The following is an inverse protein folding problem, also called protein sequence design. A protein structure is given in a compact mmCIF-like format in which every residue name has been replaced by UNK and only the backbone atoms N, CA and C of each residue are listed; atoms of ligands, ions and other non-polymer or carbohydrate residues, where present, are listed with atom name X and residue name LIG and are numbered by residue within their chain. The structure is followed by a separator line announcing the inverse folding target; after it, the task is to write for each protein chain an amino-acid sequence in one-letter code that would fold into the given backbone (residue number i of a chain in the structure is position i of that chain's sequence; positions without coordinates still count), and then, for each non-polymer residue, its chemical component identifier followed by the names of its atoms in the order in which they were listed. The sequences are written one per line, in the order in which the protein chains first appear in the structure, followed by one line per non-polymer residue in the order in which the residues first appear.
data_IF_156418420779
#
_entry.id   IF_156418420779
#
_cell.length_a   1.000
_cell.length_b   1.000
_cell.length_c   1.000
_cell.angle_alpha   90.00
_cell.angle_beta   90.00
_cell.angle_gamma   90.00
#
_symmetry.space_group_name_H-M   'P 1'
#
loop_
_entity.id
_entity.type
_entity.pdbx_description
1 polymer ?
#
# COMPACT_ATOMS: atom_id res chain seq x y z
N UNK A 1 -52.36 -18.96 36.45
CA UNK A 1 -51.44 -17.70 36.47
C UNK A 1 -49.94 -17.74 37.81
N UNK A 2 -49.29 -18.50 37.53
CA UNK A 2 -47.87 -17.82 37.36
C UNK A 2 -46.86 -17.89 38.48
N UNK A 3 -45.63 -18.67 38.65
CA UNK A 3 -44.38 -18.87 37.62
C UNK A 3 -43.61 -19.72 38.24
N UNK A 4 -43.03 -20.68 38.91
CA UNK A 4 -42.20 -21.41 37.64
C UNK A 4 -40.80 -21.04 37.93
N UNK A 5 -39.65 -21.25 38.80
CA UNK A 5 -39.46 -22.74 38.56
C UNK A 5 -37.89 -22.37 37.75
N UNK A 6 -36.36 -22.94 38.00
CA UNK A 6 -36.48 -24.44 38.96
C UNK A 6 -34.74 -24.60 38.84
N UNK A 7 -33.99 -24.95 39.80
CA UNK A 7 -32.70 -25.54 40.11
C UNK A 7 -31.41 -26.07 38.74
N UNK A 8 -30.34 -26.52 39.49
CA UNK A 8 -29.62 -27.04 40.74
C UNK A 8 -28.16 -27.58 39.71
N UNK A 9 -26.72 -27.06 40.76
CA UNK A 9 -26.06 -27.74 41.04
C UNK A 9 -25.41 -29.49 40.91
N UNK A 10 -24.28 -29.08 40.53
CA UNK A 10 -22.77 -29.55 41.28
C UNK A 10 -22.90 -30.58 41.30
N UNK A 11 -21.69 -31.46 40.52
CA UNK A 11 -20.69 -32.35 41.19
C UNK A 11 -19.31 -32.63 40.03
N UNK A 12 -18.39 -32.56 39.59
CA UNK A 12 -17.40 -32.10 40.52
C UNK A 12 -16.18 -32.63 39.61
N UNK A 13 -15.11 -31.84 39.91
CA UNK A 13 -13.31 -32.05 39.34
C UNK A 13 -13.06 -32.41 38.19
N UNK A 14 -11.94 -31.04 37.33
CA UNK A 14 -11.17 -31.56 36.22
C UNK A 14 -10.21 -32.09 37.00
N UNK A 15 -10.16 -33.71 36.10
CA UNK A 15 -8.31 -33.02 35.31
C UNK A 15 -8.16 -33.47 33.74
N UNK A 16 -7.41 -32.79 33.09
CA UNK A 16 -6.11 -32.97 32.43
C UNK A 16 -5.61 -34.68 32.83
N UNK A 17 -5.69 -35.42 31.96
CA UNK A 17 -5.07 -36.74 31.86
C UNK A 17 -6.04 -37.71 31.54
N UNK A 18 -6.10 -38.27 30.66
CA UNK A 18 -7.28 -39.31 29.60
C UNK A 18 -7.15 -39.30 28.11
N UNK A 19 -5.40 -39.97 27.25
CA UNK A 19 -5.44 -40.60 26.04
C UNK A 19 -4.96 -40.32 25.22
N UNK A 20 -3.68 -39.69 25.80
CA UNK A 20 -3.07 -39.98 24.26
C UNK A 20 -2.59 -41.56 24.33
N UNK A 21 -2.37 -41.71 22.93
CA UNK A 21 -1.65 -43.36 21.96
C UNK A 21 -2.94 -44.52 21.84
N UNK A 22 -2.26 -44.75 20.37
CA UNK A 22 -3.39 -46.06 20.04
C UNK A 22 -3.91 -45.75 19.08
N UNK A 23 -3.79 -46.52 17.57
CA UNK A 23 -2.90 -46.99 17.11
C UNK A 23 -2.90 -47.56 16.04
N UNK A 24 -1.69 -47.73 15.37
CA UNK A 24 -1.04 -47.30 13.95
C UNK A 24 -2.07 -48.72 12.93
N UNK A 25 -2.04 -48.58 11.70
CA UNK A 25 -1.32 -49.66 10.36
C UNK A 25 -2.30 -49.23 9.29
N UNK A 26 -1.54 -49.01 8.14
CA UNK A 26 -1.68 -49.74 6.72
C UNK A 26 -2.77 -49.67 5.82
N UNK A 27 -2.99 -49.36 4.71
CA UNK A 27 -2.66 -50.39 3.52
C UNK A 27 -2.54 -49.39 2.57
N UNK A 28 -1.63 -50.00 1.35
CA UNK A 28 -1.49 -49.86 0.29
C UNK A 28 -2.23 -49.99 -0.92
N UNK A 29 -2.72 -49.54 -1.98
CA UNK A 29 -2.50 -49.81 -3.26
C UNK A 29 -3.78 -48.38 -3.97
N UNK A 30 -2.81 -48.19 -5.44
CA UNK A 30 -3.26 -48.11 -6.57
C UNK A 30 -2.16 -47.24 -7.52
N UNK A 31 -1.39 -47.99 -8.03
CA UNK A 31 -0.39 -48.59 -8.95
C UNK A 31 -1.30 -48.37 -10.79
N UNK A 32 -1.21 -47.66 -11.50
CA UNK A 32 -1.23 -47.50 -12.72
C UNK A 32 -2.83 -47.20 -13.39
N UNK A 33 -2.53 -45.93 -13.97
CA UNK A 33 -3.01 -45.59 -15.31
C UNK A 33 -3.06 -43.94 -14.75
N UNK A 34 -1.99 -43.17 -15.96
CA UNK A 34 -1.84 -43.47 -17.29
C UNK A 34 -0.50 -43.35 -17.95
N UNK A 35 -0.02 -44.55 -18.58
CA UNK A 35 1.36 -43.90 -19.59
C UNK A 35 0.14 -43.59 -21.24
N UNK A 36 0.04 -42.97 -21.53
CA UNK A 36 -0.47 -42.88 -23.37
C UNK A 36 -0.91 -41.00 -23.26
N UNK A 37 -0.32 -40.37 -23.74
CA UNK A 37 -0.52 -39.64 -25.52
C UNK A 37 0.40 -38.36 -24.99
N UNK A 38 1.44 -38.27 -25.92
CA UNK A 38 2.38 -37.74 -27.11
C UNK A 38 1.08 -36.96 -28.25
N UNK A 39 2.07 -36.51 -28.50
CA UNK A 39 1.57 -35.83 -29.98
C UNK A 39 0.56 -34.60 -30.33
N UNK A 40 0.06 -33.50 -30.85
CA UNK A 40 1.56 -32.61 -31.52
C UNK A 40 1.08 -31.54 -31.21
N UNK A 41 1.99 -30.27 -31.53
CA UNK A 41 2.09 -29.07 -32.01
C UNK A 41 0.60 -28.17 -32.42
N UNK A 42 0.48 -27.07 -32.46
CA UNK A 42 1.50 -25.73 -32.58
C UNK A 42 0.84 -24.42 -32.47
N UNK A 43 1.72 -23.85 -32.45
CA UNK A 43 1.55 -22.03 -32.85
C UNK A 43 0.48 -21.59 -32.61
N UNK A 44 0.93 -20.43 -31.33
CA UNK A 44 1.45 -18.87 -31.75
C UNK A 44 1.75 -17.90 -30.65
N UNK A 45 2.52 -17.58 -30.42
CA UNK A 45 3.19 -16.25 -29.64
C UNK A 45 3.32 -14.80 -30.88
N UNK A 46 3.52 -13.51 -30.51
CA UNK A 46 3.29 -12.99 -29.41
C UNK A 46 2.61 -11.80 -29.20
N UNK A 47 3.20 -10.30 -28.99
CA UNK A 47 3.01 -10.19 -27.09
C UNK A 47 2.19 -9.58 -26.85
N UNK A 48 1.22 -9.28 -25.58
CA UNK A 48 0.19 -7.89 -25.30
C UNK A 48 1.63 -7.73 -24.12
N UNK A 49 2.28 -6.64 -24.42
CA UNK A 49 3.13 -5.55 -23.53
C UNK A 49 1.95 -4.58 -23.48
N UNK A 50 1.18 -4.73 -21.71
CA UNK A 50 0.07 -3.80 -21.31
C UNK A 50 0.76 -3.60 -19.84
N UNK A 51 0.88 -2.57 -19.76
CA UNK A 51 1.49 -2.03 -18.53
C UNK A 51 0.95 -1.53 -17.21
N UNK A 52 -0.07 -2.19 -16.50
CA UNK A 52 -1.12 -2.07 -15.80
C UNK A 52 -0.09 -2.15 -14.39
N UNK A 53 0.40 -0.51 -14.29
CA UNK A 53 1.23 -0.89 -12.87
C UNK A 53 0.43 0.10 -11.91
N UNK A 54 -0.26 -0.63 -11.42
CA UNK A 54 0.00 -0.92 -9.54
C UNK A 54 0.49 -1.20 -9.25
N UNK A 55 1.81 -1.17 -8.73
CA UNK A 55 2.95 -1.67 -7.84
C UNK A 55 2.78 -0.56 -7.02
N UNK A 56 2.21 -0.70 -5.53
CA UNK A 56 2.41 0.02 -4.74
C UNK A 56 4.00 -0.47 -4.06
N UNK A 57 4.33 0.80 -3.65
CA UNK A 57 5.73 0.42 -3.69
C UNK A 57 6.09 -0.28 -1.84
N UNK A 58 7.15 -1.06 -2.52
CA UNK A 58 7.41 -1.34 -0.69
C UNK A 58 8.25 -0.14 0.24
N UNK A 59 8.00 -0.15 1.35
CA UNK A 59 8.44 0.69 2.24
C UNK A 59 10.03 0.42 2.31
N UNK A 60 11.07 0.93 1.69
CA UNK A 60 12.58 0.64 1.68
C UNK A 60 12.73 2.11 2.44
N UNK A 61 13.69 1.92 3.57
CA UNK A 61 14.43 2.31 4.29
C UNK A 61 15.26 3.45 3.16
N UNK A 62 14.83 4.75 3.01
CA UNK A 62 15.74 5.87 2.86
C UNK A 62 17.36 5.81 2.98
N UNK A 63 18.19 5.94 2.23
CA UNK A 63 19.43 5.66 2.56
C UNK A 63 19.97 7.20 1.67
N UNK A 64 20.56 7.97 1.62
CA UNK A 64 21.40 8.87 1.02
C UNK A 64 22.17 8.37 -0.18
N UNK A 65 21.51 7.38 -0.90
CA UNK A 65 21.74 6.75 -2.62
C UNK A 65 21.60 7.43 -3.47
N UNK A 66 22.77 7.46 -4.58
CA UNK A 66 22.72 8.38 -5.60
C UNK A 66 21.19 8.02 -6.43
N UNK A 67 20.47 7.51 -6.25
CA UNK A 67 19.13 6.73 -6.87
C UNK A 67 18.41 8.36 -6.02
N UNK A 68 18.30 8.31 -4.99
CA UNK A 68 17.55 9.80 -4.79
C UNK A 68 17.99 10.48 -5.11
N UNK A 69 18.80 11.46 -5.33
CA UNK A 69 19.36 12.56 -6.09
C UNK A 69 18.94 12.45 -7.51
N UNK A 70 18.89 11.35 -7.91
CA UNK A 70 18.91 11.12 -9.58
C UNK A 70 17.20 11.34 -9.44
N UNK A 71 16.81 10.88 -8.87
CA UNK A 71 14.81 10.93 -8.32
C UNK A 71 14.26 12.37 -8.43
N UNK A 72 15.16 12.84 -7.65
CA UNK A 72 14.84 14.30 -7.47
C UNK A 72 15.20 15.37 -8.50
N UNK A 73 15.92 14.68 -9.03
CA UNK A 73 16.56 15.71 -10.25
C UNK A 73 15.72 15.40 -11.83
N UNK A 74 15.60 14.59 -11.93
CA UNK A 74 13.86 14.25 -12.69
C UNK A 74 12.79 14.53 -12.48
N UNK A 75 12.81 14.99 -11.09
CA UNK A 75 11.34 15.59 -11.32
C UNK A 75 11.94 17.14 -10.85
N UNK A 76 12.79 17.70 -10.69
CA UNK A 76 13.23 19.42 -10.95
C UNK A 76 12.70 19.31 -12.39
N UNK A 77 13.67 18.33 -13.30
CA UNK A 77 13.34 18.73 -15.23
C UNK A 77 12.10 19.23 -15.29
N UNK A 78 11.34 17.81 -14.84
CA UNK A 78 9.59 17.85 -15.24
C UNK A 78 9.24 18.89 -14.44
N UNK A 79 9.25 19.78 -13.09
CA UNK A 79 8.78 20.54 -12.36
C UNK A 79 9.17 21.90 -13.06
N UNK A 80 10.64 22.09 -13.52
CA UNK A 80 11.15 23.14 -14.30
C UNK A 80 10.20 23.08 -15.91
N UNK A 81 10.08 22.23 -16.84
CA UNK A 81 9.27 22.09 -17.81
C UNK A 81 7.91 22.44 -17.77
N UNK A 82 7.28 21.57 -17.09
CA UNK A 82 5.52 21.63 -17.05
C UNK A 82 4.97 22.19 -16.09
N UNK A 83 5.61 22.40 -15.04
CA UNK A 83 4.90 22.89 -13.89
C UNK A 83 4.59 21.65 -12.59
N UNK A 84 4.11 21.80 -11.61
CA UNK A 84 2.92 20.50 -10.77
C UNK A 84 1.47 21.04 -11.58
N UNK A 85 1.30 19.91 -11.92
CA UNK A 85 0.10 19.33 -11.91
C UNK A 85 -0.86 20.35 -11.65
N UNK A 86 -1.10 20.30 -10.37
CA UNK A 86 -1.84 21.20 -9.50
C UNK A 86 -1.20 21.54 -7.87
N UNK A 87 -1.01 22.77 -7.80
CA UNK A 87 -1.09 22.79 -5.89
C UNK A 87 -2.08 23.47 -5.33
N UNK A 88 -2.42 23.33 -3.96
CA UNK A 88 -3.29 23.80 -3.49
C UNK A 88 -2.79 24.24 -1.77
N UNK A 89 -3.07 25.39 -0.81
CA UNK A 89 -2.85 25.39 0.19
C UNK A 89 -3.73 24.35 1.38
N UNK A 90 -2.48 23.81 1.96
CA UNK A 90 -3.75 23.15 3.14
C UNK A 90 -3.71 24.02 4.84
N UNK A 91 -4.92 23.86 4.90
CA UNK A 91 -5.08 24.79 6.90
C UNK A 91 -4.21 23.43 7.96
N UNK A 92 -4.22 22.40 7.40
CA UNK A 92 -3.84 21.28 8.21
C UNK A 92 -1.89 21.38 8.59
N UNK A 93 -1.68 21.56 10.06
CA UNK A 93 -0.64 21.43 11.01
C UNK A 93 0.32 20.32 10.07
N UNK A 94 1.37 20.47 9.89
CA UNK A 94 2.45 19.48 8.85
C UNK A 94 4.22 19.67 10.55
N UNK A 95 4.32 18.75 10.07
CA UNK A 95 5.55 18.51 11.21
C UNK A 95 6.83 17.44 10.30
N UNK A 96 7.82 17.68 10.83
CA UNK A 96 9.05 16.82 10.29
C UNK A 96 9.87 17.06 11.26
N UNK A 97 10.34 15.49 11.73
CA UNK A 97 11.05 15.10 12.55
C UNK A 97 12.61 14.53 11.95
N UNK A 98 13.62 15.50 12.39
CA UNK A 98 15.26 15.17 11.86
C UNK A 98 15.76 15.09 12.73
N UNK A 99 16.52 13.85 13.00
CA UNK A 99 17.98 13.53 14.38
C UNK A 99 16.97 13.95 15.64
N UNK A 100 15.50 13.62 15.61
CA UNK A 100 15.20 13.59 16.65
C UNK A 100 14.57 15.49 17.46
N UNK A 101 14.24 15.73 15.88
CA UNK A 101 13.74 17.47 16.26
C UNK A 101 12.83 18.02 14.97
N UNK A 102 11.97 18.61 15.56
CA UNK A 102 11.03 19.23 14.64
C UNK A 102 11.84 20.35 13.66
N UNK A 103 12.02 19.99 12.38
CA UNK A 103 12.96 21.09 11.96
C UNK A 103 12.11 22.01 11.05
N UNK A 104 10.60 21.70 10.84
CA UNK A 104 9.11 22.47 10.52
C UNK A 104 8.40 22.22 11.24
N UNK A 105 7.72 23.31 11.41
CA UNK A 105 5.79 22.71 12.37
C UNK A 105 5.35 24.03 11.98
N UNK A 106 4.24 23.80 10.79
CA UNK A 106 3.64 24.80 10.18
C UNK A 106 1.97 24.41 9.44
N UNK A 107 1.53 25.48 9.06
CA UNK A 107 -0.14 25.30 9.23
C UNK A 107 0.15 26.00 7.93
N UNK A 108 1.10 26.44 6.91
CA UNK A 108 1.53 27.00 5.57
C UNK A 108 1.45 26.00 4.83
N UNK A 109 1.86 24.73 4.69
CA UNK A 109 2.11 24.30 4.15
C UNK A 109 1.20 23.72 2.83
N UNK A 110 1.72 23.13 1.64
CA UNK A 110 1.00 22.67 0.00
C UNK A 110 0.88 21.78 -0.03
N UNK A 111 -0.28 21.20 -0.19
CA UNK A 111 -0.68 19.90 -1.23
C UNK A 111 -0.19 20.00 -2.62
N UNK A 112 0.79 19.32 -3.30
CA UNK A 112 1.59 20.11 -4.97
C UNK A 112 1.52 18.28 -5.46
N UNK A 113 0.47 18.19 -6.69
CA UNK A 113 0.57 17.06 -7.61
C UNK A 113 1.33 17.10 -8.58
N UNK A 114 2.44 16.79 -8.03
CA UNK A 114 3.66 16.16 -8.92
C UNK A 114 2.86 15.45 -10.36
N UNK A 115 1.75 14.99 -9.98
CA UNK A 115 1.24 14.28 -11.39
C UNK A 115 -0.37 14.23 -11.14
N UNK A 116 -1.32 13.86 -11.75
CA UNK A 116 -2.94 13.56 -11.39
C UNK A 116 -3.61 12.55 -9.90
N UNK A 117 -2.48 11.64 -9.83
CA UNK A 117 -2.83 10.51 -9.18
C UNK A 117 -2.94 10.83 -7.69
N UNK A 118 -2.06 11.71 -7.08
CA UNK A 118 -2.05 12.09 -5.69
C UNK A 118 -1.07 13.14 -5.16
N UNK A 119 -1.52 13.96 -4.46
CA UNK A 119 -0.47 15.22 -4.22
C UNK A 119 0.91 14.87 -3.22
N UNK A 120 1.75 15.47 -2.54
CA UNK A 120 2.91 15.28 -1.83
C UNK A 120 2.70 16.76 -1.25
N UNK A 121 3.02 16.73 0.17
CA UNK A 121 3.66 17.87 1.16
C UNK A 121 4.94 18.60 0.64
N UNK A 122 4.55 20.15 0.41
CA UNK A 122 5.41 21.05 0.15
C UNK A 122 5.26 21.81 1.53
N UNK A 123 6.72 22.47 1.73
CA UNK A 123 6.65 23.38 3.08
C UNK A 123 7.10 24.78 2.41
N UNK A 124 6.61 25.75 3.46
CA UNK A 124 7.42 26.99 2.56
C UNK A 124 8.94 26.71 3.15
N UNK A 125 9.95 27.51 2.56
CA UNK A 125 11.36 27.65 3.31
C UNK A 125 11.52 28.18 4.19
N UNK A 126 10.70 29.52 4.13
CA UNK A 126 10.58 30.14 5.70
C UNK A 126 10.18 29.49 6.94
N UNK A 127 9.30 28.39 6.46
CA UNK A 127 8.72 27.47 7.75
C UNK A 127 9.73 26.42 8.45
N UNK A 128 11.26 26.43 8.25
CA UNK A 128 12.03 25.79 8.97
C UNK A 128 12.56 26.33 9.54
N UNK A 129 12.82 25.55 11.17
CA UNK A 129 13.05 25.60 12.23
C UNK A 129 14.24 26.72 12.43
N UNK A 130 14.81 27.64 13.35
CA UNK A 130 16.00 28.28 13.54
C UNK A 130 17.28 27.23 13.84
N UNK A 131 16.79 26.00 14.48
CA UNK A 131 17.85 25.06 13.92
C UNK A 131 18.40 24.20 13.21
N UNK A 132 17.61 24.76 11.97
CA UNK A 132 17.81 23.69 10.95
C UNK A 132 18.54 24.73 9.68
N UNK A 133 19.91 23.94 9.47
CA UNK A 133 20.37 24.72 8.09
C UNK A 133 20.37 24.12 6.81
N UNK A 134 19.59 25.15 6.23
CA UNK A 134 19.59 24.36 4.79
C UNK A 134 20.87 25.67 3.61
N UNK A 135 21.20 24.01 3.19
CA UNK A 135 22.51 24.52 2.31
C UNK A 135 21.94 23.79 0.58
N UNK A 136 21.76 25.29 0.05
CA UNK A 136 21.28 25.73 -1.60
C UNK A 136 23.32 24.50 -2.40
N UNK A 137 22.66 23.55 -3.27
CA UNK A 137 23.50 23.27 -4.22
C UNK A 137 23.73 24.28 -5.54
N UNK A 138 24.25 24.13 -6.78
CA UNK A 138 24.25 24.28 -7.63
C UNK A 138 23.27 24.17 -8.04
N UNK A 139 22.30 25.21 -8.87
CA UNK A 139 20.70 24.94 -9.79
C UNK A 139 21.20 23.71 -10.82
N UNK A 140 19.87 23.03 -10.43
CA UNK A 140 19.88 21.62 -11.34
C UNK A 140 20.03 22.34 -13.15
N UNK A 141 20.39 21.55 -13.92
CA UNK A 141 21.35 22.10 -15.35
C UNK A 141 19.77 22.46 -16.15
N UNK A 142 19.61 23.28 -16.86
CA UNK A 142 18.12 22.97 -17.52
C UNK A 142 16.59 23.15 -16.85
N UNK A 143 17.18 24.12 -15.56
CA UNK A 143 15.75 24.34 -14.65
C UNK A 143 15.39 25.47 -14.62
N UNK A 144 16.08 26.32 -15.45
CA UNK A 144 15.90 27.83 -15.57
C UNK A 144 16.37 28.32 -14.24
N UNK A 145 17.36 27.91 -13.48
CA UNK A 145 17.59 28.59 -11.86
C UNK A 145 16.88 28.74 -10.97
N UNK A 146 15.73 28.04 -11.33
CA UNK A 146 14.89 29.04 -10.45
C UNK A 146 14.58 26.90 -9.56
N UNK A 147 15.41 25.84 -9.98
CA UNK A 147 15.57 25.15 -8.87
C UNK A 147 16.37 24.50 -8.55
N UNK A 148 16.81 24.33 -7.35
CA UNK A 148 17.97 23.88 -6.86
C UNK A 148 17.45 22.65 -5.50
N UNK A 149 19.06 21.43 -5.90
CA UNK A 149 19.15 21.04 -4.56
C UNK A 149 19.13 21.27 -3.51
N UNK A 150 19.44 20.74 -2.72
CA UNK A 150 20.05 21.43 -0.92
C UNK A 150 19.91 20.07 -0.10
N UNK A 151 20.55 19.82 0.86
CA UNK A 151 20.74 19.15 2.04
C UNK A 151 20.13 20.22 3.15
N UNK A 152 19.82 19.23 3.81
CA UNK A 152 19.04 19.77 5.36
C UNK A 152 19.97 18.92 6.46
N UNK A 153 20.41 19.91 7.39
CA UNK A 153 21.32 19.57 8.78
C UNK A 153 20.71 20.49 9.96
N UNK A 154 20.46 19.60 11.10
CA UNK A 154 20.40 20.17 12.62
C UNK A 154 21.54 20.04 13.31
N UNK A 155 21.24 21.51 13.71
CA UNK A 155 22.39 22.30 14.44
C UNK A 155 22.65 21.92 15.70
N UNK A 156 22.33 21.13 16.46
CA UNK A 156 22.85 19.79 17.78
C UNK A 156 22.78 18.36 17.44
N UNK A 157 23.06 17.25 16.80
CA UNK A 157 23.15 16.58 17.37
C UNK A 157 23.68 16.28 18.92
N UNK A 158 23.19 15.91 19.96
CA UNK A 158 23.31 14.96 20.86
C UNK A 158 23.83 13.81 20.61
N UNK A 159 23.84 13.19 19.83
CA UNK A 159 24.42 11.82 19.27
C UNK A 159 26.13 11.90 18.99
N UNK A 160 26.47 11.17 20.19
CA UNK A 160 27.32 11.35 20.23
C UNK A 160 28.16 10.42 19.03
N UNK A 161 28.42 10.28 18.30
CA UNK A 161 28.26 9.38 17.02
C UNK A 161 27.43 10.30 15.66
N UNK A 162 28.35 10.42 15.06
CA UNK A 162 28.88 12.03 14.12
C UNK A 162 28.43 10.36 12.77
N UNK A 163 28.50 9.22 12.51
CA UNK A 163 28.03 8.86 11.33
C UNK A 163 26.58 8.42 10.91
N UNK A 164 25.65 8.75 12.09
CA UNK A 164 24.17 8.52 12.11
C UNK A 164 23.82 9.57 12.13
N UNK A 165 24.14 10.64 11.91
CA UNK A 165 23.45 12.40 11.54
C UNK A 165 22.63 11.89 9.99
N UNK A 166 21.45 12.26 9.93
CA UNK A 166 20.61 12.07 8.52
C UNK A 166 20.44 13.27 8.33
N UNK A 167 21.60 13.71 6.83
CA UNK A 167 21.08 14.95 6.30
C UNK A 167 20.66 14.56 4.70
N UNK A 168 19.49 14.55 5.03
CA UNK A 168 18.55 14.56 3.77
C UNK A 168 18.72 15.63 2.31
N UNK A 169 18.96 15.06 1.14
CA UNK A 169 18.38 15.56 0.08
C UNK A 169 17.23 15.94 -0.15
N UNK A 170 17.41 17.49 -0.43
CA UNK A 170 15.84 18.30 -0.66
C UNK A 170 15.94 18.54 -2.15
N UNK A 171 14.89 19.06 -2.52
CA UNK A 171 14.64 19.88 -3.37
C UNK A 171 13.71 21.44 -3.54
N UNK A 172 14.55 22.14 -3.81
CA UNK A 172 13.98 23.95 -3.36
C UNK A 172 13.89 24.19 -4.70
N UNK A 173 12.43 24.50 -4.76
CA UNK A 173 11.50 25.67 -5.98
C UNK A 173 11.53 26.78 -5.58
N UNK A 174 11.73 27.47 -6.14
CA UNK A 174 11.35 29.08 -6.48
C UNK A 174 11.09 29.33 -8.04
N UNK A 175 9.56 29.09 -8.41
CA UNK A 175 9.57 29.02 -9.62
C UNK A 175 7.84 30.06 -9.59
N UNK A 176 8.55 31.25 -10.78
CA UNK A 176 7.25 32.38 -10.69
C UNK A 176 5.56 31.54 -10.43
N UNK A 177 5.36 30.85 -11.09
CA UNK A 177 3.72 30.26 -10.59
C UNK A 177 3.56 29.42 -9.50
N UNK A 178 4.71 29.46 -8.51
CA UNK A 178 4.28 29.24 -6.90
C UNK A 178 4.00 30.47 -6.35
N UNK A 179 3.84 30.86 -5.30
CA UNK A 179 3.08 31.86 -4.30
C UNK A 179 4.40 32.14 -3.35
N UNK A 180 5.28 31.10 -2.95
CA UNK A 180 6.41 31.07 -2.36
C UNK A 180 7.48 30.56 -2.39
N UNK A 181 8.72 30.18 -2.35
CA UNK A 181 9.87 29.41 -2.40
C UNK A 181 9.14 28.42 -1.69
N UNK A 182 9.07 27.45 -2.07
CA UNK A 182 8.72 26.00 -1.48
C UNK A 182 9.68 24.73 -1.26
N UNK A 183 10.15 23.93 -0.58
CA UNK A 183 10.60 22.95 -0.35
C UNK A 183 9.52 21.67 -0.62
N UNK A 184 10.65 20.70 -0.84
CA UNK A 184 10.14 19.48 -1.37
C UNK A 184 10.80 18.36 -0.35
N UNK A 185 10.64 17.98 0.90
CA UNK A 185 11.20 16.76 1.75
C UNK A 185 10.94 15.32 1.45
N UNK A 186 11.45 14.21 0.71
CA UNK A 186 11.26 13.12 0.33
C UNK A 186 10.71 12.37 1.84
N UNK A 187 9.15 11.68 2.02
CA UNK A 187 8.84 11.67 3.29
C UNK A 187 9.56 10.58 4.21
N UNK A 188 9.97 9.35 3.45
CA UNK A 188 11.66 8.56 3.66
C UNK A 188 12.82 9.36 4.67
N UNK A 189 13.21 10.67 3.64
CA UNK A 189 13.85 10.81 4.14
C UNK A 189 13.80 11.96 5.41
N UNK A 190 13.01 12.14 6.14
CA UNK A 190 12.42 12.47 7.80
C UNK A 190 12.70 11.14 8.39
N UNK A 191 13.06 11.33 9.70
CA UNK A 191 12.75 10.55 11.03
C UNK A 191 10.95 9.83 10.58
N UNK A 192 10.49 10.98 10.64
CA UNK A 192 9.14 10.75 10.26
C UNK A 192 8.27 12.02 10.24
N UNK A 193 7.16 11.79 9.43
CA UNK A 193 6.21 13.06 9.28
C UNK A 193 5.45 12.79 9.78
N UNK A 194 4.34 14.24 10.90
CA UNK A 194 3.42 14.10 10.56
C UNK A 194 2.13 15.49 9.82
N UNK A 195 0.59 14.76 9.95
CA UNK A 195 0.29 15.83 9.21
C UNK A 195 -1.06 15.73 10.65
N UNK A 196 -1.01 17.24 11.46
CA UNK A 196 -1.79 17.20 12.35
C UNK A 196 -0.73 16.15 13.56
N UNK A 197 -1.58 15.40 14.34
CA UNK A 197 -0.50 14.36 15.17
C UNK A 197 -0.88 13.23 14.65
N UNK A 198 -1.26 12.79 12.88
CA UNK A 198 -1.25 11.75 13.06
C UNK A 198 0.23 11.45 12.09
N UNK A 199 1.04 10.16 12.29
CA UNK A 199 2.40 9.94 11.18
C UNK A 199 1.66 9.48 10.11
N UNK A 200 2.62 10.00 8.97
CA UNK A 200 2.29 9.60 7.77
C UNK A 200 3.28 8.29 7.59
N UNK A 201 2.85 7.49 7.10
CA UNK A 201 3.61 5.68 6.98
C UNK A 201 3.48 6.15 5.72
N UNK A 202 3.36 6.65 4.85
CA UNK A 202 3.49 6.40 3.40
C UNK A 202 4.11 7.70 2.45
N UNK A 203 4.86 7.42 0.86
CA UNK A 203 5.79 8.54 0.44
C UNK A 203 4.52 9.61 -0.03
N UNK A 204 3.53 9.39 0.52
CA UNK A 204 2.32 10.59 0.04
C UNK A 204 1.78 11.08 0.69
N UNK A 205 0.90 12.18 0.93
CA UNK A 205 -0.43 12.24 2.46
C UNK A 205 -1.83 11.84 1.64
N UNK A 206 -3.09 11.92 2.42
CA UNK A 206 -4.34 11.69 1.53
C UNK A 206 -4.45 12.66 0.55
N UNK A 207 -4.98 12.42 -0.66
CA UNK A 207 -5.40 13.31 -1.09
C UNK A 207 -6.91 13.78 -0.89
N UNK A 208 -7.14 15.11 -0.64
CA UNK A 208 -9.00 15.72 0.07
C UNK A 208 -9.64 15.09 -1.18
N UNK A 209 -9.45 15.27 -2.04
CA UNK A 209 -10.68 14.38 -3.60
C UNK A 209 -11.06 13.24 -3.23
N UNK A 210 -9.87 12.18 -2.88
CA UNK A 210 -9.80 10.83 -2.79
C UNK A 210 -11.03 10.32 -1.81
N UNK A 211 -11.59 9.66 -2.55
CA UNK A 211 -13.11 8.87 -1.49
C UNK A 211 -12.87 7.46 -1.77
N UNK A 212 -13.38 7.27 -0.80
CA UNK A 212 -13.65 5.30 -0.48
C UNK A 212 -15.25 5.43 -0.38
N UNK A 213 -15.76 4.29 -1.49
CA UNK A 213 -17.20 4.05 -0.84
C UNK A 213 -17.54 2.68 -0.74
N UNK A 214 -17.59 1.97 0.23
CA UNK A 214 -17.68 0.66 0.40
C UNK A 214 -19.11 0.03 0.57
N UNK A 215 -20.03 -0.67 -0.10
CA UNK A 215 -21.04 -1.07 -0.32
C UNK A 215 -21.28 -2.77 -0.24
N UNK A 216 -21.92 -3.07 0.79
CA UNK A 216 -22.37 -4.43 0.36
C UNK A 216 -23.28 -5.02 -0.32
N UNK A 217 -23.48 -5.82 -1.20
CA UNK A 217 -24.37 -6.46 -2.22
C UNK A 217 -24.72 -7.74 -2.07
N UNK A 218 -26.20 -8.13 -2.47
CA UNK A 218 -26.47 -9.51 -3.28
C UNK A 218 -26.24 -9.79 -4.33
N UNK A 219 -25.72 -9.46 -5.02
CA UNK A 219 -25.29 -9.40 -6.40
C UNK A 219 -24.16 -10.74 -6.24
N UNK A 220 -24.01 -12.05 -6.89
CA UNK A 220 -22.81 -13.19 -6.85
C UNK A 220 -21.88 -12.54 -7.85
N UNK A 221 -20.57 -13.06 -6.91
CA UNK A 221 -19.52 -12.91 -7.90
C UNK A 221 -18.67 -14.23 -7.57
N UNK A 222 -17.94 -14.79 -8.92
CA UNK A 222 -17.13 -15.41 -8.85
C UNK A 222 -15.79 -15.52 -9.18
N UNK A 223 -14.46 -15.96 -8.58
CA UNK A 223 -13.70 -15.78 -9.14
C UNK A 223 -12.62 -16.97 -9.55
N UNK A 224 -12.14 -17.08 -10.78
CA UNK A 224 -11.41 -17.89 -11.24
C UNK A 224 -10.06 -17.22 -12.03
N UNK A 225 -9.18 -18.58 -12.30
CA UNK A 225 -8.09 -18.83 -12.53
C UNK A 225 -7.74 -19.79 -13.20
N UNK A 226 -7.42 -19.48 -14.47
CA UNK A 226 -7.35 -21.25 -15.93
C UNK A 226 -8.22 -21.92 -15.68
N UNK A 227 -10.05 -22.08 -15.46
CA UNK A 227 -10.93 -22.60 -14.84
C UNK A 227 -10.76 -23.46 -13.50
N UNK A 228 -9.95 -22.65 -12.91
CA UNK A 228 -10.32 -23.51 -10.85
C UNK A 228 -10.80 -21.94 -10.63
N UNK A 229 -12.02 -22.44 -9.78
CA UNK A 229 -12.68 -21.41 -8.97
C UNK A 229 -12.20 -21.19 -7.71
N UNK A 230 -11.58 -20.31 -7.38
CA UNK A 230 -10.79 -19.58 -6.40
C UNK A 230 -11.95 -19.11 -5.14
N UNK A 231 -12.67 -18.58 -5.49
CA UNK A 231 -13.66 -17.68 -4.38
C UNK A 231 -14.99 -17.77 -5.22
N UNK A 232 -16.42 -18.14 -4.80
CA UNK A 232 -17.97 -17.67 -5.20
C UNK A 232 -18.65 -16.74 -3.79
N UNK A 233 -19.39 -16.07 -4.13
CA UNK A 233 -20.18 -15.54 -3.34
C UNK A 233 -21.67 -14.70 -3.81
N UNK A 234 -22.37 -14.63 -2.72
CA UNK A 234 -23.87 -13.98 -3.01
C UNK A 234 -23.73 -12.74 -1.98
N UNK A 235 -22.92 -12.62 -1.43
CA UNK A 235 -22.43 -11.52 -0.44
C UNK A 235 -21.15 -10.86 -0.66
N UNK A 236 -20.70 -10.13 -1.32
CA UNK A 236 -19.76 -9.07 -2.04
C UNK A 236 -19.63 -7.83 -1.31
N UNK A 237 -18.42 -7.43 -0.62
CA UNK A 237 -18.55 -5.78 -0.98
C UNK A 237 -17.95 -5.10 -1.95
N UNK A 238 -18.62 -4.25 -2.40
CA UNK A 238 -17.81 -3.47 -4.01
C UNK A 238 -17.23 -2.30 -3.32
N UNK A 239 -15.75 -2.36 -3.54
CA UNK A 239 -14.91 -1.25 -2.85
C UNK A 239 -15.41 -0.29 -4.27
N UNK A 240 -15.86 1.07 -4.26
CA UNK A 240 -15.46 2.54 -5.08
C UNK A 240 -14.36 3.07 -5.10
N UNK A 241 -13.42 3.41 -5.48
CA UNK A 241 -12.40 4.63 -5.20
C UNK A 241 -12.04 5.24 -6.24
N UNK A 242 -12.12 6.34 -5.86
CA UNK A 242 -11.71 7.70 -7.02
C UNK A 242 -10.76 7.24 -7.96
N UNK A 243 -11.09 7.67 -9.22
CA UNK A 243 -10.15 7.75 -9.89
C UNK A 243 -9.15 5.58 -10.48
N UNK A 244 -10.16 4.86 -9.94
CA UNK A 244 -9.94 3.21 -9.98
C UNK A 244 -10.60 2.93 -10.29
N UNK A 245 -10.99 1.14 -11.08
CA UNK A 245 -11.57 0.19 -10.99
C UNK A 245 -11.92 0.08 -9.80
N UNK A 246 -13.49 -0.60 -9.68
CA UNK A 246 -14.41 -1.07 -8.78
C UNK A 246 -13.47 -2.84 -8.17
N UNK A 247 -13.10 -2.77 -6.63
CA UNK A 247 -13.01 -3.95 -6.29
C UNK A 247 -14.15 -4.58 -5.50
N UNK A 248 -13.97 -5.79 -6.06
CA UNK A 248 -14.88 -7.14 -4.94
C UNK A 248 -14.03 -7.91 -3.98
N UNK A 249 -14.59 -7.33 -2.87
CA UNK A 249 -14.23 -7.91 -1.42
C UNK A 249 -14.83 -8.60 -1.01
N UNK A 250 -14.72 -10.30 -0.51
CA UNK A 250 -14.99 -11.29 -0.47
C UNK A 250 -15.17 -11.53 1.01
N UNK A 251 -16.27 -12.65 1.47
CA UNK A 251 -15.81 -12.82 2.93
C UNK A 251 -14.96 -14.47 2.61
N UNK A 252 -14.12 -14.60 3.63
CA UNK A 252 -13.19 -15.62 4.01
C UNK A 252 -14.04 -16.80 3.56
N UNK A 253 -14.90 -17.00 4.31
CA UNK A 253 -15.59 -18.18 4.45
C UNK A 253 -16.06 -18.93 2.78
N UNK A 254 -16.16 -18.06 1.43
CA UNK A 254 -16.29 -18.09 0.71
C UNK A 254 -15.22 -18.06 -0.53
N UNK A 255 -13.80 -18.57 0.06
CA UNK A 255 -12.79 -18.64 -0.79
C UNK A 255 -12.20 -19.99 -0.25
N UNK A 256 -11.56 -20.83 -1.51
CA UNK A 256 -10.91 -21.71 -1.40
C UNK A 256 -9.78 -22.07 -1.39
N UNK A 257 -9.75 -22.16 0.15
CA UNK A 257 -8.12 -21.76 0.67
C UNK A 257 -7.10 -22.29 0.54
N UNK A 258 -7.57 -23.91 -0.33
CA UNK A 258 -6.51 -25.20 -0.76
C UNK A 258 -5.52 -24.66 -1.89
N UNK A 259 -6.03 -23.74 -2.41
CA UNK A 259 -5.13 -22.79 -3.72
C UNK A 259 -4.77 -21.06 -3.30
N UNK A 260 -4.39 -20.93 -2.15
CA UNK A 260 -3.14 -20.03 -1.29
C UNK A 260 -2.42 -20.41 -0.17
N UNK A 261 -1.69 -19.83 -0.62
CA UNK A 261 -0.50 -19.64 0.10
C UNK A 261 0.18 -18.44 0.63
N UNK A 262 0.09 -18.32 1.52
CA UNK A 262 0.66 -17.13 2.61
C UNK A 262 1.92 -16.35 1.75
N UNK A 263 1.84 -15.11 1.45
CA UNK A 263 2.95 -14.31 1.16
C UNK A 263 3.66 -13.45 2.30
N UNK A 264 5.53 -13.48 2.21
CA UNK A 264 5.67 -12.21 2.91
C UNK A 264 5.32 -10.78 2.38
N UNK A 265 4.77 -10.84 1.36
CA UNK A 265 4.64 -9.49 0.74
C UNK A 265 4.02 -8.67 1.17
N UNK A 266 3.81 -7.23 2.53
CA UNK A 266 2.95 -6.70 2.91
C UNK A 266 3.03 -4.96 1.87
N UNK A 267 2.10 -4.10 1.58
CA UNK A 267 1.96 -3.30 1.14
C UNK A 267 1.39 -2.19 2.35
N UNK A 268 1.57 -0.80 1.57
CA UNK A 268 0.85 0.14 2.75
C UNK A 268 -0.03 1.50 1.56
N UNK A 269 -1.12 1.46 2.15
CA UNK A 269 -1.94 2.34 1.14
C UNK A 269 -2.47 3.09 2.15
N UNK A 270 -2.35 4.82 1.75
CA UNK A 270 -2.71 5.76 2.96
C UNK A 270 -4.22 5.60 3.36
N UNK A 271 -5.05 5.21 2.50
CA UNK A 271 -6.37 5.20 2.47
C UNK A 271 -6.94 3.71 2.88
N UNK A 272 -6.24 2.55 3.02
CA UNK A 272 -6.74 1.18 3.17
C UNK A 272 -6.01 0.34 4.63
N UNK A 273 -4.68 1.32 4.78
CA UNK A 273 -4.34 0.44 5.53
C UNK A 273 -2.96 -0.31 5.08
N UNK A 274 -2.44 -1.09 6.17
CA UNK A 274 -1.48 -2.40 5.39
C UNK A 274 -1.72 -3.33 4.69
N UNK A 275 -1.79 -4.00 3.71
CA UNK A 275 -2.35 -5.00 2.71
C UNK A 275 -1.28 -5.73 3.01
N UNK A 276 -1.95 -7.43 3.78
CA UNK A 276 -1.38 -8.70 3.18
C UNK A 276 -1.60 -8.98 2.21
N UNK A 277 -0.83 -10.54 1.73
CA UNK A 277 -0.52 -10.67 0.72
C UNK A 277 -1.29 -12.25 0.67
N UNK A 278 -1.34 -13.11 -0.14
CA UNK A 278 -1.99 -14.58 -0.64
C UNK A 278 -1.14 -14.93 -2.23
N UNK A 279 -0.22 -15.59 -2.56
CA UNK A 279 0.42 -16.58 -3.14
C UNK A 279 -1.43 -16.97 -3.64
N UNK A 280 -1.37 -17.29 -5.06
CA UNK A 280 -2.39 -18.35 -5.71
C UNK A 280 -1.41 -19.59 -6.27
N UNK A 281 -1.76 -20.87 -5.76
CA UNK A 281 -0.94 -21.94 -6.39
C UNK A 281 -2.30 -22.89 -6.89
N UNK A 282 -1.61 -23.50 -8.20
CA UNK A 282 -2.75 -24.61 -8.60
C UNK A 282 -1.88 -25.62 -9.45
N UNK A 283 -1.80 -26.87 -8.60
CA UNK A 283 -0.78 -27.75 -8.91
C UNK A 283 0.54 -27.23 -8.44
N UNK A 284 1.46 -27.10 -9.37
CA UNK A 284 3.45 -26.87 -9.38
C UNK A 284 3.53 -25.46 -10.09
N UNK A 285 2.16 -24.88 -10.27
CA UNK A 285 2.35 -23.19 -10.95
C UNK A 285 1.77 -22.62 -9.94
N UNK A 286 3.03 -21.67 -9.12
CA UNK A 286 2.82 -20.66 -8.44
C UNK A 286 2.63 -18.75 -9.12
N UNK A 287 1.13 -18.54 -8.73
CA UNK A 287 1.19 -16.78 -9.14
C UNK A 287 1.51 -15.54 -8.05
N UNK A 288 2.43 -15.15 -8.14
CA UNK A 288 2.70 -14.37 -6.63
C UNK A 288 1.79 -12.72 -6.41
N UNK A 289 1.67 -12.84 -4.89
CA UNK A 289 0.28 -11.68 -4.94
C UNK A 289 -0.31 -11.39 -5.86
N UNK A 290 -1.56 -12.49 -6.09
CA UNK A 290 -2.93 -12.33 -6.59
C UNK A 290 -3.54 -11.82 -6.27
N UNK A 291 -3.49 -12.15 -4.73
CA UNK A 291 -4.80 -11.59 -3.50
C UNK A 291 -4.31 -10.61 -2.64
N UNK A 292 -4.66 -9.69 -2.04
CA UNK A 292 -4.55 -9.01 -0.90
C UNK A 292 -5.99 -9.03 0.29
N UNK A 293 -5.61 -8.85 1.52
CA UNK A 293 -6.19 -8.65 2.29
C UNK A 293 -5.96 -7.73 3.74
N UNK A 294 -6.80 -6.98 4.31
CA UNK A 294 -6.39 -5.72 5.33
C UNK A 294 -6.76 -6.53 6.68
N UNK A 295 -6.11 -6.71 7.45
CA UNK A 295 -5.87 -7.14 8.77
C UNK A 295 -6.11 -6.18 9.67
N UNK A 296 -5.97 -4.72 10.03
CA UNK A 296 -5.61 -3.58 10.35
C UNK A 296 -5.94 -2.25 9.05
N UNK A 297 -7.11 -2.79 9.11
CA UNK A 297 -7.80 -1.41 7.85
C UNK A 297 -7.40 0.31 8.35
N UNK A 298 -7.30 1.03 7.37
CA UNK A 298 -7.57 2.34 8.17
C UNK A 298 -9.11 2.76 8.27
N UNK A 299 -9.23 3.50 9.27
CA UNK A 299 -10.74 3.62 9.88
C UNK A 299 -11.78 4.16 8.92
N UNK A 300 -11.29 4.92 7.41
CA UNK A 300 -12.42 4.76 6.10
C UNK A 300 -12.72 3.52 5.58
N UNK A 301 -11.94 2.05 5.77
CA UNK A 301 -11.53 1.25 5.10
C UNK A 301 -12.11 -0.01 6.04
N UNK A 302 -12.88 0.56 7.49
CA UNK A 302 -12.84 -0.97 8.39
C UNK A 302 -13.78 -1.71 7.68
N UNK A 303 -14.71 -1.60 6.92
CA UNK A 303 -15.94 -2.62 6.54
C UNK A 303 -15.28 -3.75 5.70
N UNK A 304 -13.88 -3.68 5.31
CA UNK A 304 -12.86 -4.25 4.18
C UNK A 304 -12.72 -4.85 4.86
N UNK A 305 -12.11 -5.19 6.32
CA UNK A 305 -11.42 -5.94 7.59
C UNK A 305 -11.64 -7.33 7.03
N UNK A 306 -10.27 -7.80 6.96
CA UNK A 306 -10.24 -9.51 7.21
C UNK A 306 -10.93 -9.87 5.46
N UNK A 307 -11.93 -8.63 4.55
CA UNK A 307 -12.23 -9.71 3.57
C UNK A 307 -11.14 -10.13 2.14
N UNK A 308 -11.20 -10.30 1.35
CA UNK A 308 -10.29 -11.07 0.86
C UNK A 308 -10.54 -10.17 -0.95
N UNK A 309 -9.62 -10.02 -1.37
CA UNK A 309 -9.78 -9.05 -2.78
C UNK A 309 -8.56 -9.76 -3.61
N UNK A 310 -9.18 -9.99 -5.39
CA UNK A 310 -8.28 -10.47 -6.28
C UNK A 310 -7.64 -9.32 -7.30
N UNK A 311 -6.58 -9.53 -7.61
CA UNK A 311 -6.36 -8.01 -8.84
C UNK A 311 -7.10 -9.05 -10.05
N UNK A 312 -8.22 -8.44 -10.23
CA UNK A 312 -8.80 -8.45 -11.71
C UNK A 312 -7.92 -8.89 -12.53
N UNK A 313 -6.98 -8.06 -13.10
CA UNK A 313 -6.10 -7.70 -13.87
C UNK A 313 -5.04 -9.00 -14.11
N UNK A 314 -5.49 -10.23 -12.89
CA UNK A 314 -4.57 -11.34 -13.15
C UNK A 314 -5.97 -12.28 -12.94
N UNK A 315 -6.72 -12.18 -12.52
CA UNK A 315 -7.59 -13.57 -12.66
C UNK A 315 -9.23 -13.10 -13.55
N UNK A 316 -10.13 -14.42 -13.62
CA UNK A 316 -11.51 -13.60 -14.15
C UNK A 316 -12.35 -13.53 -13.52
N UNK A 317 -13.27 -12.65 -13.20
CA UNK A 317 -13.93 -12.01 -12.48
C UNK A 317 -15.50 -12.32 -13.58
N UNK A 318 -16.42 -12.80 -12.38
CA UNK A 318 -17.92 -12.90 -13.05
C UNK A 318 -18.45 -12.44 -11.56
N UNK A 319 -19.83 -11.42 -12.64
CA UNK A 319 -20.23 -10.93 -11.74
C UNK A 319 -22.04 -10.74 -12.02
N UNK A 320 -22.77 -11.98 -11.31
CA UNK A 320 -24.37 -12.12 -11.79
C UNK A 320 -24.25 -13.04 -13.56
N UNK A 321 -22.73 -13.48 -13.86
CA UNK A 321 -22.60 -14.51 -14.23
C UNK A 321 -22.20 -13.79 -15.78
N UNK A 322 -21.68 -12.47 -15.37
CA UNK A 322 -21.16 -11.34 -16.30
C UNK A 322 -19.89 -11.49 -16.18
N UNK A 323 -18.93 -11.59 -17.18
CA UNK A 323 -17.82 -11.47 -16.54
C UNK A 323 -17.26 -10.04 -17.43
N UNK A 324 -16.04 -9.34 -16.40
CA UNK A 324 -15.64 -8.22 -16.19
C UNK A 324 -14.51 -7.77 -16.91
N UNK A 325 -14.15 -7.05 -17.79
CA UNK A 325 -13.93 -6.22 -18.82
C UNK A 325 -12.31 -6.14 -17.64
N UNK A 326 -11.00 -6.63 -18.47
CA UNK A 326 -9.71 -6.55 -17.75
C UNK A 326 -9.24 -5.50 -17.83
#
# INVERSE_FOLDING_TARGET
MTNAHVYAVIDSLNPALRCAMYITTSVTSCRRLLSHLKTQSSRLSPPCHFKSKQHFPRYRAFSNNMSDVDALTKLAHKLASEGPHKYEKTPRRVRGLLNGKYIFDTTSAYLVWEHSYFPHFYIPVASLSPTTTLTKTSPIQNANDTIHLGTLSTSSSSSSDPSNTRTPTVLILNIPTLPVPLLKIPPPALDQWFEEDSPLYTSHPKDPYKRITILPSSRSVKISLRSTVLASTSHPFFLHETSLPVRSYLPPTSVNWEYLRKSDTTTYCPYKGQAEYYHVQIGDEVWKDVVWYYRFPASESVEIKDLVCFYDEKVDVEVEGVEEGK
#
